data_IF_101238491473
#
_entry.id   IF_101238491473
#
_cell.length_a   1.000
_cell.length_b   1.000
_cell.length_c   1.000
_cell.angle_alpha   90.00
_cell.angle_beta   90.00
_cell.angle_gamma   90.00
#
_symmetry.space_group_name_H-M   'P 1'
#
loop_
_entity.id
_entity.type
_entity.pdbx_description
1 polymer ?
#
# COMPACT_ATOMS: atom_id res chain seq x y z
N UNK A 1 4.72 13.63 59.92
CA UNK A 1 5.52 14.24 58.81
C UNK A 1 5.46 12.67 58.03
N UNK A 2 5.93 11.28 58.35
CA UNK A 2 6.28 10.80 57.27
C UNK A 2 4.81 9.95 56.86
N UNK A 3 4.05 9.72 57.64
CA UNK A 3 2.41 9.24 57.17
C UNK A 3 2.29 10.22 55.85
N UNK A 4 2.09 11.65 55.90
CA UNK A 4 2.24 12.45 54.76
C UNK A 4 3.03 12.48 53.33
N UNK A 5 4.08 12.14 53.73
CA UNK A 5 4.85 12.09 52.72
C UNK A 5 5.05 10.90 51.71
N UNK A 6 4.25 9.35 52.46
CA UNK A 6 4.11 8.03 52.43
C UNK A 6 2.76 8.37 51.30
N UNK A 7 1.49 8.98 52.22
CA UNK A 7 0.41 9.10 51.38
C UNK A 7 0.40 10.02 50.52
N UNK A 8 1.51 11.07 49.88
CA UNK A 8 1.15 11.63 48.78
C UNK A 8 2.06 11.16 47.35
N UNK A 9 3.44 10.32 48.19
CA UNK A 9 3.86 9.05 46.82
C UNK A 9 3.02 7.90 46.19
N UNK A 10 2.10 7.48 47.12
CA UNK A 10 0.83 6.91 46.71
C UNK A 10 -0.38 7.44 45.77
N UNK A 11 -0.25 8.70 46.24
CA UNK A 11 -1.26 9.39 44.97
C UNK A 11 -0.55 9.74 44.12
N UNK A 12 0.29 10.62 43.99
CA UNK A 12 1.36 10.74 42.71
C UNK A 12 1.62 9.60 42.00
N UNK A 13 1.73 8.28 42.38
CA UNK A 13 1.89 6.90 41.92
C UNK A 13 0.29 6.53 41.04
N UNK A 14 -0.51 6.37 41.81
CA UNK A 14 -1.74 6.29 40.88
C UNK A 14 -2.08 7.07 40.06
N UNK A 15 -1.80 8.63 40.10
CA UNK A 15 -2.04 9.53 38.80
C UNK A 15 -0.77 9.37 37.76
N UNK A 16 0.40 8.62 37.90
CA UNK A 16 1.07 8.84 36.97
C UNK A 16 0.64 6.96 36.29
N UNK A 17 0.43 6.18 37.27
CA UNK A 17 -0.35 4.91 36.77
C UNK A 17 -1.47 5.39 35.58
N UNK A 18 -2.30 5.59 35.74
CA UNK A 18 -3.70 6.21 35.13
C UNK A 18 -3.07 7.71 33.73
N UNK A 19 -2.56 8.50 33.81
CA UNK A 19 -1.79 8.59 32.65
C UNK A 19 -0.71 8.02 32.08
N UNK A 20 0.09 6.85 32.49
CA UNK A 20 0.64 5.63 31.60
C UNK A 20 -0.24 4.95 30.42
N UNK A 21 -1.65 4.48 31.74
CA UNK A 21 -2.94 3.66 31.31
C UNK A 21 -2.95 4.44 29.29
N UNK A 22 -3.69 5.50 30.09
CA UNK A 22 -4.04 6.25 28.89
C UNK A 22 -3.14 6.41 27.93
N UNK A 23 -1.92 6.91 27.76
CA UNK A 23 -1.37 7.44 27.15
C UNK A 23 -0.61 6.09 25.93
N UNK A 24 -0.89 4.81 26.91
CA UNK A 24 -0.52 3.24 26.74
C UNK A 24 -1.30 2.45 25.21
N UNK A 25 -3.14 3.45 25.92
CA UNK A 25 -4.07 3.07 24.69
C UNK A 25 -4.19 3.87 23.32
N UNK A 26 -3.46 4.92 24.12
CA UNK A 26 -4.02 6.04 22.67
C UNK A 26 -3.05 5.73 21.85
N UNK A 27 -1.42 5.21 22.16
CA UNK A 27 -0.65 4.65 21.12
C UNK A 27 -1.07 3.02 20.15
N UNK A 28 -1.77 2.45 20.96
CA UNK A 28 -2.61 1.56 20.11
C UNK A 28 -3.09 2.04 19.03
N UNK A 29 -4.23 3.07 19.45
CA UNK A 29 -5.04 3.36 17.85
C UNK A 29 -4.12 4.26 17.23
N UNK A 30 -3.01 4.92 17.59
CA UNK A 30 -1.82 5.43 16.52
C UNK A 30 -1.66 4.75 15.49
N UNK A 31 -0.72 3.74 16.22
CA UNK A 31 0.00 2.43 15.30
C UNK A 31 -0.80 2.06 14.47
N UNK A 32 -2.17 1.75 14.59
CA UNK A 32 -2.97 0.77 13.79
C UNK A 32 -3.90 1.73 12.83
N UNK A 33 -3.61 3.10 12.54
CA UNK A 33 -4.23 4.19 11.81
C UNK A 33 -2.87 4.48 10.93
N UNK A 34 -1.48 4.88 11.55
CA UNK A 34 -0.56 4.37 10.86
C UNK A 34 -0.32 3.69 10.16
N UNK A 35 -0.99 2.16 10.58
CA UNK A 35 -0.54 1.19 9.73
C UNK A 35 -1.33 1.31 8.46
N UNK A 36 -2.29 1.24 8.67
CA UNK A 36 -3.62 1.67 7.42
C UNK A 36 -3.56 2.35 6.46
N UNK A 37 -3.06 3.77 6.88
CA UNK A 37 -2.51 4.60 6.24
C UNK A 37 -1.43 4.76 4.98
N UNK A 38 -0.54 3.67 5.86
CA UNK A 38 1.24 3.77 4.95
C UNK A 38 0.17 2.29 4.02
N UNK A 39 -0.38 1.64 4.90
CA UNK A 39 -0.77 0.61 3.39
C UNK A 39 -1.83 1.30 2.49
N UNK A 40 -2.46 1.82 2.92
CA UNK A 40 -3.00 2.87 1.50
C UNK A 40 -2.42 3.47 0.38
N UNK A 41 -0.75 4.14 1.29
CA UNK A 41 -0.32 5.23 0.68
C UNK A 41 0.61 4.33 -0.36
N UNK A 42 0.95 3.31 0.13
CA UNK A 42 1.63 1.92 -0.71
C UNK A 42 0.62 1.62 -2.31
N UNK A 43 -0.77 1.42 -1.51
CA UNK A 43 -1.28 0.96 -2.67
C UNK A 43 -1.76 2.09 -3.93
N UNK A 44 -1.64 3.52 -3.23
CA UNK A 44 -1.72 4.83 -4.33
C UNK A 44 -0.42 5.09 -5.24
N UNK A 45 0.76 4.23 -4.51
CA UNK A 45 1.99 4.22 -5.23
C UNK A 45 2.23 3.65 -5.96
N UNK A 46 1.94 2.53 -6.21
CA UNK A 46 1.71 1.32 -7.31
C UNK A 46 0.65 1.56 -8.25
N UNK A 47 -0.22 1.93 -8.11
CA UNK A 47 -1.32 2.37 -9.39
C UNK A 47 -1.03 3.45 -10.05
N UNK A 48 -0.01 4.39 -9.06
CA UNK A 48 0.02 5.79 -9.96
C UNK A 48 1.37 5.54 -10.64
N UNK A 49 2.33 4.71 -10.19
CA UNK A 49 3.12 4.10 -11.14
C UNK A 49 2.33 2.93 -12.60
N UNK A 50 1.67 2.29 -12.27
CA UNK A 50 1.06 1.51 -13.41
C UNK A 50 0.35 2.48 -14.03
N UNK A 51 -0.17 3.39 -13.62
CA UNK A 51 -0.73 4.33 -14.56
C UNK A 51 -0.21 5.36 -15.23
N UNK A 52 1.39 5.69 -14.89
CA UNK A 52 2.34 6.44 -16.00
C UNK A 52 2.67 5.64 -16.50
N UNK A 53 3.19 4.37 -16.48
CA UNK A 53 3.46 3.57 -17.81
C UNK A 53 2.48 3.31 -18.66
N UNK A 54 1.19 3.10 -18.32
CA UNK A 54 0.80 3.03 -19.51
C UNK A 54 0.62 4.46 -20.13
N UNK A 55 0.48 5.53 -19.45
CA UNK A 55 0.16 6.74 -20.13
C UNK A 55 1.57 7.34 -20.80
N UNK A 56 2.77 6.58 -20.59
CA UNK A 56 4.12 6.18 -21.56
C UNK A 56 3.82 5.24 -22.62
N UNK A 57 2.98 4.29 -22.25
CA UNK A 57 3.12 3.23 -23.43
C UNK A 57 1.71 3.94 -24.63
N UNK A 58 0.46 4.28 -24.23
CA UNK A 58 -0.12 4.87 -25.20
C UNK A 58 0.35 6.57 -25.56
N UNK A 59 1.28 7.10 -25.36
CA UNK A 59 1.69 7.80 -25.62
C UNK A 59 2.02 8.01 -27.20
N UNK A 60 2.77 6.76 -27.54
CA UNK A 60 2.98 6.14 -28.85
C UNK A 60 2.11 5.89 -29.68
N UNK A 61 1.70 6.48 -30.53
CA UNK A 61 0.64 6.44 -31.62
C UNK A 61 0.27 4.84 -32.30
N UNK A 62 1.55 4.18 -32.21
CA UNK A 62 1.85 2.52 -32.87
C UNK A 62 1.47 1.78 -31.75
N UNK A 63 1.78 2.30 -30.19
CA UNK A 63 1.31 1.24 -29.12
C UNK A 63 -0.04 1.64 -29.46
N UNK A 64 -0.65 2.49 -29.46
CA UNK A 64 -2.14 2.86 -29.69
C UNK A 64 -2.68 2.03 -30.31
N UNK A 65 -2.64 2.11 -31.84
CA UNK A 65 -2.85 1.45 -32.61
C UNK A 65 -2.83 -0.03 -33.05
N UNK A 66 -1.54 -0.68 -31.75
CA UNK A 66 -1.53 -2.22 -31.38
C UNK A 66 -2.54 -2.45 -30.32
N UNK A 67 -2.81 -2.05 -29.23
CA UNK A 67 -3.78 -2.13 -28.34
C UNK A 67 -5.54 -2.31 -29.19
N UNK A 68 -5.52 -1.16 -29.91
CA UNK A 68 -7.01 -0.86 -30.59
C UNK A 68 -7.05 -1.71 -31.10
N UNK A 69 -5.94 -2.64 -32.27
CA UNK A 69 -5.96 -3.69 -32.66
C UNK A 69 -5.97 -5.30 -31.79
N UNK A 70 -5.84 -5.27 -30.81
CA UNK A 70 -6.14 -6.35 -30.00
C UNK A 70 -7.08 -6.22 -29.76
N UNK A 71 -7.66 -5.62 -29.09
CA UNK A 71 -9.33 -5.51 -28.27
C UNK A 71 -10.52 -5.68 -29.54
N UNK A 72 -10.14 -5.36 -31.07
CA UNK A 72 -10.92 -5.82 -32.07
C UNK A 72 -10.76 -7.17 -33.12
N UNK A 73 -9.64 -7.59 -32.00
CA UNK A 73 -8.75 -8.73 -32.39
C UNK A 73 -8.44 -8.63 -34.37
N UNK A 74 -8.08 -7.50 -34.37
CA UNK A 74 -7.55 -7.00 -36.02
C UNK A 74 -5.85 -7.24 -35.99
N UNK A 75 -5.59 -7.93 -37.06
CA UNK A 75 -4.12 -8.17 -37.99
C UNK A 75 -3.80 -7.47 -39.01
N UNK A 76 -2.46 -7.14 -39.23
CA UNK A 76 -1.84 -6.35 -40.50
C UNK A 76 -1.93 -7.50 -41.67
N UNK A 77 -2.74 -7.17 -42.49
CA UNK A 77 -1.75 -7.80 -43.87
C UNK A 77 -0.79 -8.03 -43.71
N UNK A 78 -0.26 -9.48 -43.90
CA UNK A 78 1.20 -10.34 -43.58
C UNK A 78 1.59 -10.85 -42.47
N UNK A 79 0.98 -10.45 -41.24
CA UNK A 79 1.32 -10.49 -39.94
C UNK A 79 1.06 -12.39 -39.38
N UNK A 80 2.27 -12.66 -39.59
CA UNK A 80 2.33 -14.05 -38.88
C UNK A 80 2.50 -14.49 -37.70
N UNK A 81 1.65 -15.18 -37.32
CA UNK A 81 1.09 -16.34 -36.17
C UNK A 81 2.60 -16.81 -35.22
N UNK A 82 2.51 -16.82 -34.37
CA UNK A 82 3.71 -17.46 -34.30
C UNK A 82 3.12 -18.07 -32.92
N UNK A 83 2.88 -20.08 -33.21
CA UNK A 83 2.03 -20.63 -31.79
C UNK A 83 3.49 -20.86 -31.08
N UNK A 84 3.68 -20.51 -29.91
CA UNK A 84 5.15 -21.03 -28.84
C UNK A 84 4.35 -22.47 -28.20
N UNK A 85 4.24 -23.73 -28.74
CA UNK A 85 4.56 -24.66 -27.97
C UNK A 85 5.15 -25.52 -27.14
N UNK A 86 5.34 -25.01 -25.65
CA UNK A 86 6.65 -25.26 -24.70
C UNK A 86 6.73 -27.00 -24.36
N UNK A 87 7.96 -27.13 -25.14
CA UNK A 87 8.97 -28.67 -25.64
C UNK A 87 8.37 -29.49 -24.08
N UNK A 88 7.85 -30.39 -24.41
CA UNK A 88 8.21 -31.32 -23.29
C UNK A 88 9.07 -31.93 -23.11
N UNK A 89 9.95 -31.82 -21.68
CA UNK A 89 10.70 -32.12 -21.29
C UNK A 89 10.69 -33.97 -21.07
N UNK A 90 11.42 -34.58 -21.73
CA UNK A 90 11.48 -36.42 -21.53
C UNK A 90 12.70 -36.39 -20.64
#
# INVERSE_FOLDING_TARGET
MRFFVVTFLVVVMIFLASQFFALNNERGEYVEQVEANSVETRILEIENKELKEDLEFYQDDKNLSKELRAQFNYHEPGEELLILVPGKEE
#
